data_IF_737976719478
#
_entry.id   IF_737976719478
#
_cell.length_a   1.000
_cell.length_b   1.000
_cell.length_c   1.000
_cell.angle_alpha   90.00
_cell.angle_beta   90.00
_cell.angle_gamma   90.00
#
_symmetry.space_group_name_H-M   'P 1'
#
loop_
_entity.id
_entity.type
_entity.pdbx_description
1 polymer ?
#
# COMPACT_ATOMS: atom_id res chain seq x y z
N UNK A 1 -41.88 -3.78 12.78
CA UNK A 1 -40.68 -4.75 12.18
C UNK A 1 -39.58 -4.13 11.60
N UNK A 2 -38.32 -3.86 12.41
CA UNK A 2 -37.04 -3.16 11.89
C UNK A 2 -36.26 -4.17 11.28
N UNK A 3 -36.35 -4.10 9.77
CA UNK A 3 -35.27 -4.07 9.25
C UNK A 3 -34.12 -4.35 9.52
N UNK A 4 -33.37 -5.48 9.95
CA UNK A 4 -32.33 -5.95 9.59
C UNK A 4 -31.31 -5.70 8.80
N UNK A 5 -30.40 -4.22 8.54
CA UNK A 5 -29.74 -3.63 8.15
C UNK A 5 -27.95 -3.16 8.73
N UNK A 6 -27.92 -3.97 9.39
CA UNK A 6 -26.46 -3.47 10.13
C UNK A 6 -25.75 -4.97 11.08
N UNK A 7 -25.41 -6.01 10.16
CA UNK A 7 -24.57 -6.86 10.50
C UNK A 7 -23.66 -7.52 9.63
N UNK A 8 -22.95 -6.61 9.03
CA UNK A 8 -22.01 -6.79 7.66
C UNK A 8 -20.35 -5.86 8.07
N UNK A 9 -20.40 -5.94 8.97
CA UNK A 9 -19.26 -4.52 9.79
C UNK A 9 -18.36 -5.68 10.73
N UNK A 10 -19.17 -6.54 11.29
CA UNK A 10 -18.52 -7.00 12.65
C UNK A 10 -17.32 -8.25 12.03
N UNK A 11 -17.85 -9.09 11.00
CA UNK A 11 -17.14 -10.27 10.29
C UNK A 11 -16.08 -10.03 9.34
N UNK A 12 -15.27 -8.61 9.43
CA UNK A 12 -14.72 -8.21 8.64
C UNK A 12 -12.57 -8.25 9.70
N UNK A 13 -13.17 -8.53 11.15
CA UNK A 13 -11.94 -8.89 11.40
C UNK A 13 -11.69 -10.62 11.43
N UNK A 14 -12.75 -11.45 11.06
CA UNK A 14 -12.18 -12.80 11.16
C UNK A 14 -11.15 -13.09 9.52
N UNK A 15 -10.33 -12.55 9.95
CA UNK A 15 -9.08 -12.81 8.84
C UNK A 15 -8.55 -14.12 8.37
N UNK A 16 -8.66 -15.05 7.82
CA UNK A 16 -8.37 -15.98 7.71
C UNK A 16 -7.44 -16.93 8.15
N UNK A 17 -7.43 -17.84 9.23
CA UNK A 17 -6.36 -18.70 9.72
C UNK A 17 -5.20 -18.67 9.29
N UNK A 18 -3.70 -18.38 9.16
CA UNK A 18 -2.81 -18.40 8.41
C UNK A 18 -2.10 -16.77 7.83
N UNK A 19 -2.61 -15.52 8.41
CA UNK A 19 -1.94 -14.57 7.72
C UNK A 19 -0.54 -14.35 8.06
N UNK A 20 -0.53 -14.86 9.72
CA UNK A 20 1.02 -14.48 10.47
C UNK A 20 2.21 -15.27 9.64
N UNK A 21 1.56 -16.41 8.94
CA UNK A 21 2.28 -17.00 7.70
C UNK A 21 2.80 -16.32 6.93
N UNK A 22 1.49 -15.61 6.28
CA UNK A 22 2.23 -14.92 5.44
C UNK A 22 3.63 -14.02 5.15
N UNK A 23 3.22 -13.20 6.61
CA UNK A 23 4.48 -12.62 7.06
C UNK A 23 5.64 -13.31 7.11
N UNK A 24 5.89 -14.51 7.62
CA UNK A 24 7.13 -15.60 7.73
C UNK A 24 7.33 -16.11 6.27
N UNK A 25 6.19 -16.27 5.37
CA UNK A 25 6.63 -16.54 3.68
C UNK A 25 7.16 -15.37 3.06
N UNK A 26 7.09 -13.90 3.64
CA UNK A 26 7.62 -13.10 2.64
C UNK A 26 8.97 -13.02 3.39
N UNK A 27 9.34 -12.94 4.50
CA UNK A 27 10.24 -13.00 5.03
C UNK A 27 11.51 -13.91 4.70
N UNK A 28 11.40 -14.89 4.37
CA UNK A 28 11.71 -15.81 3.87
C UNK A 28 12.24 -15.82 2.37
N UNK A 29 11.10 -15.31 1.61
CA UNK A 29 11.24 -14.91 0.24
C UNK A 29 12.48 -13.71 0.48
N UNK A 30 12.95 -13.14 1.33
CA UNK A 30 13.61 -11.60 1.32
C UNK A 30 12.80 -10.69 0.90
N UNK A 31 11.23 -10.17 1.15
CA UNK A 31 10.44 -9.38 1.26
C UNK A 31 9.87 -8.90 2.00
N UNK A 32 10.42 -8.01 2.62
CA UNK A 32 10.50 -7.12 3.72
C UNK A 32 9.79 -6.07 3.64
N UNK A 33 8.34 -6.32 4.21
CA UNK A 33 7.33 -5.03 3.95
C UNK A 33 6.66 -5.33 5.56
N UNK A 34 6.11 -3.77 5.37
CA UNK A 34 5.25 -3.82 6.85
C UNK A 34 4.18 -4.21 7.26
N UNK A 35 3.87 -5.17 8.45
CA UNK A 35 2.76 -5.87 8.70
C UNK A 35 1.47 -5.33 8.20
N UNK A 36 1.28 -3.97 8.42
CA UNK A 36 0.00 -3.69 7.70
C UNK A 36 -0.69 -3.42 6.25
N UNK A 37 1.22 -3.26 5.44
CA UNK A 37 0.52 -3.24 4.39
C UNK A 37 0.48 -4.91 4.04
N UNK A 38 1.02 -5.53 4.60
CA UNK A 38 0.88 -6.90 4.34
C UNK A 38 -0.36 -7.47 4.55
N UNK A 39 -1.13 -7.27 5.66
CA UNK A 39 -2.40 -7.01 5.70
C UNK A 39 -3.40 -6.61 4.70
N UNK A 40 -3.37 -5.24 4.28
CA UNK A 40 -4.10 -4.49 3.14
C UNK A 40 -3.81 -5.86 2.09
N UNK A 41 -2.60 -6.39 1.63
CA UNK A 41 -2.53 -6.67 0.49
C UNK A 41 -3.33 -8.16 0.38
N UNK A 42 -3.49 -9.03 1.33
CA UNK A 42 -4.07 -9.73 1.65
C UNK A 42 -5.67 -9.52 1.74
N UNK A 43 -6.12 -8.77 2.42
CA UNK A 43 -7.49 -8.31 2.35
C UNK A 43 -8.02 -7.98 0.81
N UNK A 44 -7.35 -7.16 0.29
CA UNK A 44 -7.04 -7.17 -1.44
C UNK A 44 -7.49 -8.12 -2.30
N UNK A 45 -6.83 -9.17 -2.00
CA UNK A 45 -6.88 -10.78 -2.70
C UNK A 45 -7.87 -11.02 -2.07
N UNK A 46 -8.01 -11.45 -0.77
CA UNK A 46 -9.40 -11.94 -0.46
C UNK A 46 -10.79 -11.19 -1.03
N UNK A 47 -10.59 -10.45 -1.25
CA UNK A 47 -11.78 -9.81 -2.15
C UNK A 47 -11.83 -9.83 -3.29
N UNK A 48 -10.99 -10.50 -3.67
CA UNK A 48 -11.17 -11.07 -5.27
C UNK A 48 -10.32 -10.46 -6.47
N UNK A 49 -9.40 -9.03 -5.69
CA UNK A 49 -8.71 -8.50 -7.11
C UNK A 49 -7.58 -9.68 -7.16
N UNK A 50 -7.33 -9.29 -8.60
CA UNK A 50 -6.22 -10.22 -9.22
C UNK A 50 -4.67 -9.54 -8.53
N UNK A 51 -4.04 -10.68 -8.85
CA UNK A 51 -2.86 -10.36 -7.74
C UNK A 51 -1.96 -9.07 -9.43
N UNK A 52 -2.23 -9.04 -10.73
CA UNK A 52 -1.85 -8.63 -11.17
C UNK A 52 -2.03 -6.52 -11.09
N UNK A 53 -3.34 -6.78 -10.61
CA UNK A 53 -3.89 -5.25 -10.67
C UNK A 53 -3.61 -4.85 -9.10
N UNK A 54 -2.93 -5.42 -8.20
CA UNK A 54 -2.62 -4.93 -6.95
C UNK A 54 -0.87 -4.80 -7.55
N UNK A 55 -0.74 -5.80 -7.74
CA UNK A 55 1.05 -5.22 -8.06
C UNK A 55 1.17 -3.87 -9.11
N UNK A 56 0.03 -3.66 -9.90
CA UNK A 56 0.45 -2.67 -10.95
C UNK A 56 -0.34 -1.35 -10.13
N UNK A 57 -0.94 -1.49 -9.22
CA UNK A 57 -1.10 -0.36 -7.92
C UNK A 57 -0.02 0.48 -6.84
N UNK A 58 1.16 -1.09 -6.63
CA UNK A 58 2.17 -0.57 -6.20
C UNK A 58 2.65 0.00 -6.83
N UNK A 59 3.14 -0.74 -8.00
CA UNK A 59 3.82 0.16 -9.19
C UNK A 59 3.57 1.00 -8.87
N UNK A 60 2.74 1.97 -9.11
CA UNK A 60 2.22 3.08 -9.65
C UNK A 60 2.35 4.16 -8.35
N UNK A 61 2.17 3.12 -6.84
CA UNK A 61 1.74 4.27 -6.04
C UNK A 61 3.89 4.40 -5.54
N UNK A 62 4.29 3.44 -5.99
CA UNK A 62 5.90 3.72 -6.06
C UNK A 62 6.54 4.98 -6.34
N UNK A 63 5.90 4.68 -7.99
CA UNK A 63 6.75 5.73 -9.26
C UNK A 63 6.19 7.35 -8.20
N UNK A 64 4.89 7.60 -7.79
CA UNK A 64 4.62 8.67 -7.66
C UNK A 64 5.76 9.34 -6.64
N UNK A 65 5.72 8.40 -5.20
CA UNK A 65 6.51 8.90 -4.21
C UNK A 65 7.96 9.47 -4.40
N UNK A 66 8.60 8.48 -5.65
CA UNK A 66 9.51 9.22 -6.46
C UNK A 66 9.72 10.38 -6.52
N UNK A 67 8.75 10.88 -7.54
CA UNK A 67 8.93 11.87 -8.29
C UNK A 67 8.33 13.05 -7.25
N UNK A 68 7.93 13.29 -6.54
CA UNK A 68 7.31 14.01 -5.66
C UNK A 68 8.76 14.56 -4.60
N UNK A 69 9.40 13.47 -4.68
CA UNK A 69 10.78 13.79 -3.76
C UNK A 69 12.00 14.43 -4.88
N UNK A 70 11.83 14.69 -6.15
CA UNK A 70 12.64 15.20 -7.21
C UNK A 70 12.19 16.34 -7.36
N UNK A 71 10.89 16.87 -7.55
CA UNK A 71 10.13 18.13 -7.84
C UNK A 71 10.62 19.12 -6.63
N UNK A 72 11.02 18.81 -5.13
CA UNK A 72 11.88 19.62 -3.94
C UNK A 72 12.88 20.38 -4.14
N UNK A 73 13.70 19.02 -5.27
CA UNK A 73 15.09 19.71 -4.95
C UNK A 73 15.49 20.93 -6.56
N UNK A 74 14.49 21.01 -7.19
CA UNK A 74 14.82 21.92 -8.09
C UNK A 74 14.66 23.70 -8.29
N UNK A 75 14.25 23.96 -7.26
CA UNK A 75 13.95 25.32 -6.22
C UNK A 75 14.70 26.49 -6.07
N UNK A 76 16.30 25.52 -5.94
CA UNK A 76 17.59 26.13 -5.40
C UNK A 76 18.61 26.90 -6.63
N UNK A 77 18.71 27.35 -7.46
CA UNK A 77 19.32 26.94 -8.29
C UNK A 77 19.65 28.68 -9.55
N UNK A 78 18.17 29.81 -9.21
CA UNK A 78 18.69 31.05 -9.99
C UNK A 78 18.23 32.00 -9.51
N UNK A 79 19.23 32.75 -8.27
CA UNK A 79 19.03 33.95 -8.03
C UNK A 79 20.15 34.60 -7.16
N UNK A 80 21.48 34.18 -7.86
CA UNK A 80 22.75 34.92 -7.38
C UNK A 80 23.42 34.88 -9.41
N UNK A 81 23.12 35.95 -10.02
CA UNK A 81 24.00 36.73 -10.96
C UNK A 81 23.08 37.87 -11.33
N UNK A 82 23.37 38.75 -10.75
CA UNK A 82 23.01 40.17 -11.08
C UNK A 82 23.77 40.90 -10.03
N UNK A 83 25.08 41.69 -10.09
CA UNK A 83 25.50 43.08 -10.30
C UNK A 83 26.96 42.99 -10.47
N UNK A 84 26.68 43.76 -11.69
CA UNK A 84 27.71 44.54 -12.83
C UNK A 84 28.44 45.44 -12.07
#
# INVERSE_FOLDING_TARGET
MPSATNKSFETMNELRPGQDDFQQLADLAGIYMDKELSRDLVQLLNMGISPEVVFNLLKVIRKKKTERSKSRRSTQRTSLSKHK
#
